data_IF_064985228131
#
_entry.id   IF_064985228131
#
_cell.length_a   1.000
_cell.length_b   1.000
_cell.length_c   1.000
_cell.angle_alpha   90.00
_cell.angle_beta   90.00
_cell.angle_gamma   90.00
#
_symmetry.space_group_name_H-M   'P 1'
#
loop_
_entity.id
_entity.type
_entity.pdbx_description
1 polymer ?
#
# COMPACT_ATOMS: atom_id res chain seq x y z
N UNK A 1 -6.15 -12.13 -14.23
CA UNK A 1 -5.03 -12.18 -14.82
C UNK A 1 -4.18 -10.96 -13.84
N UNK A 2 -2.75 -10.70 -13.34
CA UNK A 2 -2.48 -9.96 -12.83
C UNK A 2 -2.20 -8.80 -13.80
N UNK A 3 -2.16 -7.44 -14.20
CA UNK A 3 -2.30 -6.16 -14.44
C UNK A 3 -0.77 -5.87 -14.65
N UNK A 4 0.21 -6.92 -13.85
CA UNK A 4 1.69 -5.90 -14.09
C UNK A 4 1.66 -4.57 -13.30
N UNK A 5 0.69 -4.36 -13.23
CA UNK A 5 0.86 -2.62 -12.49
C UNK A 5 0.37 -2.86 -11.19
N UNK A 6 1.05 -2.20 -10.25
CA UNK A 6 0.92 -2.30 -8.86
C UNK A 6 0.58 -1.19 -8.02
N UNK A 7 -0.51 -1.14 -7.23
CA UNK A 7 -0.71 -0.09 -6.52
C UNK A 7 -0.22 0.29 -5.00
N UNK A 8 0.44 1.79 -5.14
CA UNK A 8 0.66 1.79 -3.54
C UNK A 8 0.25 3.34 -3.24
N UNK A 9 0.01 3.80 -2.06
CA UNK A 9 -0.57 4.65 -1.38
C UNK A 9 0.24 4.75 -0.75
N UNK A 10 0.67 6.31 -0.83
CA UNK A 10 1.80 7.53 -0.66
C UNK A 10 0.53 8.45 0.70
N UNK A 11 1.26 7.76 1.96
CA UNK A 11 0.37 8.00 3.65
C UNK A 11 1.00 8.93 4.17
N UNK A 12 1.09 10.13 3.74
CA UNK A 12 2.09 11.54 4.17
C UNK A 12 3.60 11.21 3.83
N UNK A 13 4.36 10.97 4.36
CA UNK A 13 5.82 10.32 3.96
C UNK A 13 6.08 9.14 3.60
N UNK A 14 4.90 8.22 4.01
CA UNK A 14 5.60 6.52 4.11
C UNK A 14 4.70 5.87 2.69
N UNK A 15 5.30 5.23 2.12
CA UNK A 15 4.46 4.23 0.93
C UNK A 15 3.99 3.37 1.55
N UNK A 16 2.86 2.96 1.32
CA UNK A 16 2.36 1.71 1.70
C UNK A 16 2.02 0.46 0.22
N UNK A 17 2.65 -0.78 -0.18
CA UNK A 17 1.94 -1.54 -1.13
C UNK A 17 0.69 -1.92 -0.81
N UNK A 18 -0.45 -1.82 -2.00
CA UNK A 18 -1.83 -2.59 -1.78
C UNK A 18 -1.97 -3.84 -2.53
N UNK A 19 -1.60 -3.74 -3.12
CA UNK A 19 -2.28 -5.05 -4.39
C UNK A 19 -1.93 -4.59 -6.02
N UNK A 20 -2.03 -5.32 -6.84
CA UNK A 20 -2.07 -5.41 -8.11
C UNK A 20 -3.40 -4.77 -8.66
N UNK A 21 -3.30 -3.15 -9.36
CA UNK A 21 -4.17 -2.27 -9.75
C UNK A 21 -5.48 -3.16 -10.20
N UNK A 22 -5.33 -4.37 -10.40
CA UNK A 22 -6.57 -4.79 -10.91
C UNK A 22 -7.49 -5.32 -9.52
N UNK A 23 -6.57 -5.46 -8.53
CA UNK A 23 -7.57 -5.71 -7.29
C UNK A 23 -7.56 -4.67 -6.38
N UNK A 24 -7.06 -3.59 -6.44
CA UNK A 24 -6.66 -2.17 -5.50
C UNK A 24 -8.40 -2.06 -5.53
N UNK A 25 -9.53 -2.31 -6.22
CA UNK A 25 -10.91 -2.02 -5.55
C UNK A 25 -11.04 -2.65 -4.78
N UNK A 26 -10.65 -3.83 -4.49
CA UNK A 26 -11.17 -5.14 -3.36
C UNK A 26 -10.22 -4.63 -2.15
N UNK A 27 -8.83 -4.67 -2.30
CA UNK A 27 -7.91 -4.98 -1.14
C UNK A 27 -8.22 -3.65 -0.30
N UNK A 28 -8.48 -2.17 -1.06
CA UNK A 28 -7.84 -0.99 -0.67
C UNK A 28 -9.26 -0.60 0.66
N UNK A 29 -10.33 -0.88 0.22
CA UNK A 29 -11.62 -0.68 1.18
C UNK A 29 -11.34 -1.37 2.86
N UNK A 30 -10.42 -2.65 2.48
CA UNK A 30 -10.28 -3.55 3.45
C UNK A 30 -8.76 -2.73 4.46
N UNK A 31 -8.06 -2.72 3.82
CA UNK A 31 -6.99 -1.88 4.38
C UNK A 31 -7.17 -0.59 5.06
N UNK A 32 -7.87 0.13 4.28
CA UNK A 32 -9.03 1.76 4.86
C UNK A 32 -9.72 1.22 6.34
N UNK A 33 -10.08 -0.49 6.16
CA UNK A 33 -10.66 -0.27 7.43
C UNK A 33 -9.77 -0.76 8.46
N UNK A 34 -9.24 -1.36 8.40
CA UNK A 34 -7.74 -1.87 9.26
C UNK A 34 -7.34 -0.63 9.76
N UNK A 35 -7.13 0.25 9.44
CA UNK A 35 -6.13 1.44 9.16
C UNK A 35 -7.45 2.69 10.07
N UNK A 36 -8.95 2.48 9.73
CA UNK A 36 -9.81 3.33 10.64
C UNK A 36 -9.55 2.63 11.78
N UNK A 37 -9.47 1.80 11.97
CA UNK A 37 -9.50 0.93 13.12
C UNK A 37 -8.47 0.83 14.10
N UNK A 38 -7.24 1.15 13.66
CA UNK A 38 -6.22 1.28 14.65
C UNK A 38 -5.66 -0.22 14.51
N UNK A 39 -6.10 -1.30 13.61
CA UNK A 39 -6.03 -2.42 13.97
C UNK A 39 -4.42 -3.00 12.54
N UNK A 40 -4.25 -2.17 11.98
CA UNK A 40 -2.75 -2.27 10.85
C UNK A 40 -1.59 -2.73 11.68
N UNK A 41 -0.82 -3.92 11.20
CA UNK A 41 0.18 -4.19 12.13
C UNK A 41 1.24 -2.98 12.24
N UNK A 42 1.48 -2.11 10.98
CA UNK A 42 2.98 -1.57 11.45
C UNK A 42 2.07 0.33 11.79
N UNK A 43 3.03 -0.06 13.36
CA UNK A 43 2.51 1.40 13.98
C UNK A 43 3.26 2.69 13.39
N UNK A 44 4.19 2.52 12.81
CA UNK A 44 4.03 3.97 12.08
C UNK A 44 3.33 4.59 10.81
N UNK A 45 2.61 3.35 10.16
CA UNK A 45 1.97 3.74 9.05
C UNK A 45 0.45 4.36 10.09
N UNK A 46 0.32 3.50 11.14
CA UNK A 46 -0.80 4.10 11.88
C UNK A 46 -1.12 5.33 12.34
N UNK A 47 0.36 5.64 13.12
CA UNK A 47 0.66 7.24 13.49
C UNK A 47 0.50 8.07 12.54
N UNK A 48 1.31 7.82 11.18
CA UNK A 48 1.00 8.94 9.75
C UNK A 48 -0.56 8.80 9.73
N UNK A 49 -0.84 7.99 9.43
CA UNK A 49 -2.45 7.50 8.78
C UNK A 49 -3.43 8.02 9.69
N UNK A 50 -3.36 7.78 11.31
CA UNK A 50 -4.12 8.82 12.16
C UNK A 50 -3.85 10.51 12.13
N UNK A 51 -2.95 10.94 11.47
CA UNK A 51 -2.72 12.51 11.71
C UNK A 51 -2.68 12.72 10.11
N UNK A 52 -2.55 12.08 9.06
CA UNK A 52 -2.86 12.78 7.44
C UNK A 52 -3.26 11.74 6.59
N UNK A 53 -4.09 10.62 6.75
CA UNK A 53 -4.63 9.80 6.32
C UNK A 53 -5.31 10.60 5.35
N UNK A 54 -6.05 11.40 5.68
CA UNK A 54 -6.72 12.82 4.68
C UNK A 54 -6.07 13.14 3.23
N UNK A 55 -4.54 12.87 3.39
CA UNK A 55 -3.98 13.85 1.94
C UNK A 55 -3.42 12.46 1.40
N UNK A 56 -4.19 11.54 1.32
CA UNK A 56 -3.50 10.29 0.63
C UNK A 56 -3.59 10.23 -0.71
N UNK A 57 -2.55 9.69 -1.87
CA UNK A 57 -3.11 9.46 -2.97
C UNK A 57 -2.46 8.15 -3.49
N UNK A 58 -2.49 7.73 -4.33
CA UNK A 58 -2.45 5.95 -5.18
C UNK A 58 -1.17 6.40 -6.57
N UNK A 59 -0.40 5.63 -6.18
CA UNK A 59 0.68 5.43 -7.63
C UNK A 59 0.73 4.43 -7.80
N UNK A 60 1.24 4.60 -9.29
CA UNK A 60 1.29 3.09 -9.90
C UNK A 60 2.33 2.72 -10.52
N UNK A 61 2.65 1.53 -10.17
CA UNK A 61 3.98 0.97 -10.48
C UNK A 61 4.40 0.08 -11.25
N UNK A 62 5.48 -0.24 -11.80
CA UNK A 62 5.36 -1.88 -12.48
C UNK A 62 6.50 -2.67 -11.89
N UNK A 63 5.99 -3.92 -11.47
CA UNK A 63 7.42 -4.72 -10.38
C UNK A 63 8.91 -4.45 -10.82
N UNK A 64 9.17 -4.13 -12.02
CA UNK A 64 10.61 -3.70 -11.85
C UNK A 64 10.71 -1.99 -11.28
N UNK A 65 9.46 -1.39 -11.12
CA UNK A 65 10.13 0.46 -10.38
C UNK A 65 9.99 -0.72 -8.88
N UNK A 66 9.47 -1.25 -8.58
CA UNK A 66 8.94 -1.88 -6.64
C UNK A 66 9.94 -2.41 -6.33
N UNK A 67 10.76 -3.25 -7.13
CA UNK A 67 12.18 -4.17 -7.16
C UNK A 67 13.30 -3.11 -6.85
N UNK A 68 13.08 -1.52 -7.07
CA UNK A 68 14.26 -0.70 -7.13
C UNK A 68 13.97 0.20 -5.49
N UNK A 69 12.69 0.22 -5.09
CA UNK A 69 11.77 0.83 -4.08
C UNK A 69 12.16 -0.31 -2.37
N UNK A 70 13.28 0.29 -2.07
CA UNK A 70 13.05 -0.52 -0.86
C UNK A 70 12.17 -0.05 0.86
N UNK A 71 11.77 1.47 -0.36
CA UNK A 71 11.10 1.98 1.24
C UNK A 71 9.59 1.91 1.22
N UNK A 72 8.96 0.81 0.82
CA UNK A 72 7.46 0.85 0.64
C UNK A 72 7.63 -0.37 1.61
N UNK A 73 6.17 0.16 2.56
CA UNK A 73 6.08 -1.32 3.63
C UNK A 73 4.86 -2.14 2.84
N UNK A 74 4.76 -3.05 3.25
CA UNK A 74 4.65 -4.24 2.69
C UNK A 74 4.84 -5.06 1.33
N UNK A 75 6.17 -4.38 0.52
CA UNK A 75 6.27 -4.70 -0.70
C UNK A 75 6.99 -6.09 -0.75
N UNK A 76 7.58 -6.63 0.65
CA UNK A 76 7.33 -8.13 0.81
C UNK A 76 6.32 -8.94 0.07
N UNK A 77 5.43 -8.64 0.25
CA UNK A 77 3.95 -9.36 -0.30
C UNK A 77 4.26 -9.39 -1.91
N UNK A 78 4.88 -8.51 -2.60
CA UNK A 78 4.82 -9.21 -3.78
C UNK A 78 5.92 -10.13 -4.51
N UNK A 79 6.44 -10.37 -4.22
CA UNK A 79 7.51 -11.25 -3.72
C UNK A 79 6.95 -13.07 -3.25
N UNK A 80 5.35 -12.43 -2.62
CA UNK A 80 5.27 -13.70 -1.79
C UNK A 80 3.81 -14.61 -3.17
N UNK A 81 3.22 -13.55 -3.93
CA UNK A 81 2.64 -13.82 -5.01
C UNK A 81 3.37 -14.72 -6.04
N UNK A 82 4.55 -15.63 -6.05
CA UNK A 82 4.85 -16.74 -6.85
C UNK A 82 4.91 -18.04 -5.81
#
# INVERSE_FOLDING_TARGET
MPSGIYAVAHIGNLKLYVSDASRLHSTWPLLLAQLNSGTYPNTTLQTVWNAEGGKRHFTFHTRKDLAQEYDIIGIEQLTSEY
#
